data_IF_625779392305
#
_entry.id   IF_625779392305
#
_cell.length_a   1.000
_cell.length_b   1.000
_cell.length_c   1.000
_cell.angle_alpha   90.00
_cell.angle_beta   90.00
_cell.angle_gamma   90.00
#
_symmetry.space_group_name_H-M   'P 1'
#
loop_
_entity.id
_entity.type
_entity.pdbx_description
1 polymer ?
#
# COMPACT_ATOMS: atom_id res chain seq x y z
N UNK A 1 -7.85 -0.36 45.20
CA UNK A 1 -6.34 -0.63 44.57
C UNK A 1 -6.99 -1.59 43.28
N UNK A 2 -8.32 -1.88 43.27
CA UNK A 2 -7.94 -2.44 41.70
C UNK A 2 -8.13 -2.04 40.41
N UNK A 3 -8.93 -0.02 40.67
CA UNK A 3 -8.63 0.69 39.74
C UNK A 3 -7.59 0.98 39.31
N UNK A 4 -6.71 1.50 40.44
CA UNK A 4 -5.33 1.57 40.20
C UNK A 4 -4.18 0.58 39.43
N UNK A 5 -4.57 -0.66 39.48
CA UNK A 5 -4.09 -1.65 39.40
C UNK A 5 -4.37 -1.78 37.30
N UNK A 6 -5.79 -1.30 37.04
CA UNK A 6 -6.33 -1.41 35.60
C UNK A 6 -5.65 -0.40 35.14
N UNK A 7 -6.06 1.26 36.10
CA UNK A 7 -5.14 2.25 35.07
C UNK A 7 -3.92 2.22 34.52
N UNK A 8 -2.94 1.31 35.81
CA UNK A 8 -1.57 0.84 35.55
C UNK A 8 -1.27 0.06 34.23
N UNK A 9 -2.56 -0.88 34.65
CA UNK A 9 -2.03 -1.87 33.00
C UNK A 9 -2.46 -1.22 31.83
N UNK A 10 -3.87 -0.90 31.64
CA UNK A 10 -3.97 0.22 30.46
C UNK A 10 -2.66 1.07 30.35
N UNK A 11 -2.35 1.82 31.06
CA UNK A 11 -0.71 2.54 30.44
C UNK A 11 0.40 1.89 30.32
N UNK A 12 0.36 0.56 30.55
CA UNK A 12 1.07 -0.39 29.70
C UNK A 12 0.90 -0.96 28.47
N UNK A 13 -0.10 -0.41 28.81
CA UNK A 13 -0.94 -1.35 26.85
C UNK A 13 -0.48 -0.17 25.97
N UNK A 14 -1.10 0.95 26.41
CA UNK A 14 -0.95 2.15 25.51
C UNK A 14 0.91 2.18 25.25
N UNK A 15 1.68 2.06 26.24
CA UNK A 15 3.09 2.27 26.13
C UNK A 15 3.58 0.75 25.09
N UNK A 16 3.20 -0.58 24.94
CA UNK A 16 3.56 -1.20 23.68
C UNK A 16 2.95 -1.10 22.59
N UNK A 17 1.40 -0.85 22.02
CA UNK A 17 0.56 -0.04 21.43
C UNK A 17 1.44 1.41 21.03
N UNK A 18 2.45 1.85 21.71
CA UNK A 18 3.29 2.67 21.72
C UNK A 18 2.65 4.15 20.37
N UNK A 19 1.38 4.47 20.32
CA UNK A 19 1.14 5.12 18.72
C UNK A 19 -0.33 6.17 19.05
N UNK A 20 -0.99 5.46 20.44
CA UNK A 20 -2.53 6.72 20.54
C UNK A 20 -2.07 6.73 21.99
N UNK A 21 -2.45 8.51 21.94
CA UNK A 21 -2.74 9.31 22.92
C UNK A 21 -3.93 8.80 23.39
N UNK A 22 -4.03 8.19 24.53
CA UNK A 22 -5.42 7.50 25.02
C UNK A 22 -5.76 9.04 26.23
N UNK A 23 -7.05 9.49 25.64
CA UNK A 23 -7.80 10.72 26.53
C UNK A 23 -8.05 10.00 27.91
N UNK A 24 -7.62 10.46 29.05
CA UNK A 24 -8.10 10.67 30.60
C UNK A 24 -9.56 10.44 30.32
N UNK A 25 -10.38 10.88 29.64
CA UNK A 25 -12.16 10.19 29.71
C UNK A 25 -11.92 9.19 29.05
N UNK A 26 -11.31 8.06 28.00
CA UNK A 26 -11.52 7.43 27.72
C UNK A 26 -10.50 6.28 28.60
N UNK A 27 -10.10 6.37 29.50
CA UNK A 27 -9.78 5.73 30.66
C UNK A 27 -10.77 5.44 31.19
N UNK A 28 -11.33 6.75 32.03
CA UNK A 28 -12.51 7.08 32.81
C UNK A 28 -13.78 5.85 32.46
N UNK A 29 -14.11 6.05 30.83
CA UNK A 29 -15.27 5.60 30.24
C UNK A 29 -14.67 3.97 30.15
N UNK A 30 -13.86 2.98 30.39
CA UNK A 30 -13.02 1.92 30.04
C UNK A 30 -12.90 1.13 31.36
N UNK A 31 -12.87 2.46 32.64
CA UNK A 31 -13.36 1.48 34.26
C UNK A 31 -14.32 1.50 34.39
N UNK A 32 -15.03 2.41 34.36
CA UNK A 32 -16.68 2.15 34.55
C UNK A 32 -16.84 1.10 33.97
N UNK A 33 -16.62 0.55 32.87
CA UNK A 33 -17.16 -0.30 32.16
C UNK A 33 -17.04 -1.67 32.21
N UNK A 34 -15.15 -1.56 33.26
CA UNK A 34 -14.63 -3.11 33.52
C UNK A 34 -15.23 -3.09 34.93
N UNK A 35 -15.88 -1.97 35.88
CA UNK A 35 -16.71 -1.99 37.00
C UNK A 35 -17.82 -2.39 36.97
N UNK A 36 -18.65 -2.91 35.62
CA UNK A 36 -19.65 -3.22 35.93
C UNK A 36 -19.82 -4.51 35.28
N UNK A 37 -21.21 -5.09 36.23
CA UNK A 37 -21.21 -6.55 36.56
C UNK A 37 -21.87 -6.57 35.09
N UNK A 38 -21.42 -8.01 34.22
CA UNK A 38 -21.95 -8.54 32.58
C UNK A 38 -20.99 -9.06 31.54
N UNK A 39 -19.81 -8.34 31.50
CA UNK A 39 -18.80 -8.30 30.41
C UNK A 39 -17.49 -8.92 30.47
N UNK A 40 -17.24 -9.70 29.88
CA UNK A 40 -16.19 -10.00 29.64
C UNK A 40 -14.63 -9.25 29.30
N UNK A 41 -13.83 -9.40 30.44
CA UNK A 41 -12.58 -8.64 29.69
C UNK A 41 -12.12 -8.17 28.09
N UNK A 42 -12.14 -9.60 27.29
CA UNK A 42 -12.04 -9.59 26.10
C UNK A 42 -12.83 -8.67 25.37
N UNK A 43 -14.24 -8.20 25.92
CA UNK A 43 -15.39 -7.59 25.01
C UNK A 43 -15.11 -6.06 25.95
N UNK A 44 -14.79 -5.37 27.03
CA UNK A 44 -14.35 -4.77 27.42
C UNK A 44 -13.09 -3.76 26.90
N UNK A 45 -12.14 -5.05 26.56
CA UNK A 45 -10.74 -4.33 25.87
C UNK A 45 -11.07 -4.09 24.04
N UNK A 46 -11.99 -4.53 24.01
CA UNK A 46 -12.28 -4.51 22.19
C UNK A 46 -13.28 -3.70 21.83
N UNK A 47 -14.35 -3.13 22.78
CA UNK A 47 -15.16 -2.29 23.00
C UNK A 47 -14.21 -0.71 23.32
N UNK A 48 -13.25 -1.57 24.18
CA UNK A 48 -12.34 0.28 24.45
C UNK A 48 -11.86 0.53 23.14
N UNK A 49 -10.94 -0.25 22.72
CA UNK A 49 -10.05 0.11 21.04
C UNK A 49 -11.04 0.30 20.09
N UNK A 50 -12.09 -0.09 19.96
CA UNK A 50 -13.20 0.86 18.86
C UNK A 50 -13.41 2.00 19.62
N UNK A 51 -13.93 2.52 20.71
CA UNK A 51 -14.17 3.81 21.02
C UNK A 51 -12.85 4.47 20.65
N UNK A 52 -11.38 4.11 21.46
CA UNK A 52 -10.76 4.83 21.28
C UNK A 52 -10.89 5.41 19.65
N UNK A 53 -9.76 4.77 18.75
CA UNK A 53 -10.18 4.65 17.52
C UNK A 53 -11.10 5.61 16.86
N UNK A 54 -12.49 5.47 17.40
CA UNK A 54 -13.37 6.56 16.71
C UNK A 54 -13.19 7.81 17.53
N UNK A 55 -12.85 8.33 18.46
CA UNK A 55 -12.84 9.25 19.15
C UNK A 55 -11.66 10.06 18.85
N UNK A 56 -10.62 9.40 18.12
CA UNK A 56 -9.00 9.96 17.33
C UNK A 56 -9.66 10.06 16.16
N UNK A 57 -9.96 9.40 15.58
CA UNK A 57 -11.06 9.70 13.69
C UNK A 57 -11.64 10.43 13.94
N UNK A 58 -12.69 11.13 14.83
CA UNK A 58 -13.33 12.36 14.76
C UNK A 58 -13.12 13.53 15.06
N UNK A 59 -12.19 13.64 16.15
CA UNK A 59 -11.08 14.44 15.88
C UNK A 59 -10.25 14.99 15.05
N UNK A 60 -9.64 13.61 14.37
CA UNK A 60 -8.59 14.30 13.12
C UNK A 60 -10.00 14.85 12.13
N UNK A 61 -11.21 14.14 12.03
CA UNK A 61 -12.35 14.81 10.74
C UNK A 61 -12.62 16.17 11.19
N UNK A 62 -12.61 16.78 12.27
CA UNK A 62 -13.25 17.92 12.57
C UNK A 62 -11.72 18.99 12.31
N UNK A 63 -10.59 18.24 12.65
CA UNK A 63 -9.24 19.02 12.14
C UNK A 63 -8.96 19.20 10.57
N UNK A 64 -9.50 17.94 9.57
CA UNK A 64 -9.47 18.30 8.33
C UNK A 64 -10.70 19.04 7.82
N UNK A 65 -11.84 19.08 8.18
CA UNK A 65 -12.87 19.71 8.24
C UNK A 65 -12.75 21.15 8.36
N UNK A 66 -11.81 21.75 9.46
CA UNK A 66 -11.84 22.95 9.81
C UNK A 66 -10.09 23.51 9.45
N UNK A 67 -9.64 22.91 8.19
CA UNK A 67 -8.27 23.17 7.50
C UNK A 67 -8.31 24.94 6.80
N UNK A 68 -7.62 25.35 7.05
CA UNK A 68 -6.97 27.12 6.59
C UNK A 68 -7.79 26.91 4.81
N UNK A 69 -8.07 27.97 4.49
CA UNK A 69 -8.83 28.06 3.13
C UNK A 69 -8.10 27.93 1.98
N UNK A 70 -6.97 28.10 2.25
CA UNK A 70 -6.00 27.99 1.05
C UNK A 70 -5.50 26.38 1.14
N UNK A 71 -5.69 25.88 2.09
CA UNK A 71 -5.53 24.02 1.83
C UNK A 71 -6.97 23.21 1.65
N UNK A 72 -8.08 24.20 1.81
CA UNK A 72 -9.46 23.55 1.65
C UNK A 72 -9.58 23.82 -0.14
N UNK A 73 -8.44 24.11 -0.62
CA UNK A 73 -8.80 25.07 -1.58
C UNK A 73 -8.33 23.53 -2.76
N UNK A 74 -6.92 23.34 -1.97
CA UNK A 74 -6.05 22.36 -2.54
C UNK A 74 -6.91 20.86 -2.26
N UNK A 75 -7.28 20.77 -1.69
CA UNK A 75 -8.42 19.50 -0.93
C UNK A 75 -9.89 19.36 -1.59
N UNK A 76 -10.26 20.01 -2.35
CA UNK A 76 -11.66 20.14 -2.41
C UNK A 76 -12.67 19.51 -2.30
N UNK A 77 -12.05 18.46 -3.37
CA UNK A 77 -12.67 17.03 -3.50
C UNK A 77 -12.63 16.34 -2.61
N UNK A 78 -11.71 15.64 -1.84
CA UNK A 78 -11.64 14.85 -0.80
C UNK A 78 -12.72 15.65 0.46
N UNK A 79 -12.49 17.03 0.57
CA UNK A 79 -13.33 17.60 1.47
C UNK A 79 -14.88 17.67 1.41
N UNK A 80 -15.28 17.66 0.16
CA UNK A 80 -16.48 17.29 -0.30
C UNK A 80 -17.16 15.90 -0.14
N UNK A 81 -16.27 14.98 -0.43
CA UNK A 81 -16.58 13.74 -0.16
C UNK A 81 -16.58 13.65 1.23
N UNK A 82 -15.90 13.98 2.36
CA UNK A 82 -15.89 13.50 3.70
C UNK A 82 -16.62 14.19 4.25
N UNK A 83 -17.59 15.34 3.65
CA UNK A 83 -18.32 16.08 4.22
C UNK A 83 -19.92 15.87 4.14
N UNK A 84 -20.02 14.88 3.21
CA UNK A 84 -20.86 14.03 2.24
C UNK A 84 -21.25 12.56 3.36
N UNK A 85 -20.14 12.66 3.92
CA UNK A 85 -20.19 10.60 4.64
C UNK A 85 -19.54 10.86 6.22
N UNK A 86 -19.20 12.28 6.93
CA UNK A 86 -18.90 12.27 8.04
C UNK A 86 -17.64 11.47 8.21
N UNK A 87 -17.53 11.57 9.30
CA UNK A 87 -15.67 10.90 9.90
C UNK A 87 -16.29 9.48 9.57
N UNK A 88 -17.60 8.98 9.37
CA UNK A 88 -17.08 7.02 8.76
C UNK A 88 -16.97 7.17 7.33
N UNK A 89 -16.79 8.23 6.66
CA UNK A 89 -16.07 8.04 5.10
C UNK A 89 -14.92 8.38 5.51
N UNK A 90 -13.69 8.74 6.58
CA UNK A 90 -12.78 8.73 6.34
C UNK A 90 -11.99 7.28 6.12
N UNK A 91 -11.13 7.06 5.36
CA UNK A 91 -10.19 5.80 4.72
C UNK A 91 -8.97 6.20 3.85
N UNK A 92 -8.07 5.55 3.32
CA UNK A 92 -6.77 5.87 2.84
C UNK A 92 -7.35 6.44 1.74
N UNK A 93 -8.41 6.07 0.56
CA UNK A 93 -9.20 7.07 -0.77
C UNK A 93 -10.34 7.27 -0.17
N UNK A 94 -10.36 8.70 -0.40
CA UNK A 94 -11.33 9.76 0.50
C UNK A 94 -12.16 10.15 -0.71
N UNK A 95 -12.80 9.15 -1.82
CA UNK A 95 -13.41 9.02 -3.32
C UNK A 95 -14.47 8.26 -3.24
N UNK A 96 -15.94 8.87 -3.71
CA UNK A 96 -16.69 7.97 -3.98
C UNK A 96 -16.33 6.89 -5.53
N UNK A 97 -16.53 5.23 -4.50
CA UNK A 97 -16.07 4.13 -6.00
C UNK A 97 -16.93 4.71 -7.00
N UNK A 98 -17.29 3.81 -8.55
CA UNK A 98 -17.92 4.14 -9.39
C UNK A 98 -17.95 2.35 -9.14
N UNK A 99 -19.04 2.11 -8.98
CA UNK A 99 -19.51 0.52 -8.81
C UNK A 99 -19.60 0.03 -10.12
N UNK A 100 -18.92 -0.90 -10.51
CA UNK A 100 -18.53 -2.31 -11.73
C UNK A 100 -18.63 -3.00 -10.65
N UNK A 101 -20.16 -4.07 -11.44
CA UNK A 101 -19.92 -5.17 -10.81
C UNK A 101 -19.40 -6.05 -11.79
N UNK A 102 -18.04 -6.41 -11.77
CA UNK A 102 -17.47 -7.21 -12.58
C UNK A 102 -17.01 -8.64 -12.19
N UNK A 103 -18.08 -10.04 -12.46
CA UNK A 103 -17.60 -10.98 -11.81
C UNK A 103 -16.14 -11.14 -12.17
N UNK A 104 -15.78 -12.00 -10.60
CA UNK A 104 -14.67 -12.36 -10.06
C UNK A 104 -14.67 -13.78 -10.01
N UNK A 105 -13.93 -13.85 -10.96
CA UNK A 105 -13.63 -16.11 -10.89
C UNK A 105 -12.74 -16.15 -10.00
N UNK A 106 -12.96 -17.17 -8.69
CA UNK A 106 -12.02 -17.60 -7.42
C UNK A 106 -12.42 -19.06 -7.99
N UNK A 107 -11.00 -19.47 -7.10
CA UNK A 107 -11.37 -21.19 -7.47
C UNK A 107 -10.16 -21.65 -5.60
N UNK A 108 -10.13 -22.92 -6.05
CA UNK A 108 -9.14 -23.58 -5.10
C UNK A 108 -8.75 -24.87 -5.34
N UNK A 109 -7.51 -24.66 -5.38
CA UNK A 109 -6.16 -25.48 -6.30
C UNK A 109 -5.66 -26.75 -4.95
N UNK A 110 -6.55 -27.88 -4.97
CA UNK A 110 -6.20 -29.35 -4.69
C UNK A 110 -5.07 -29.46 -4.92
N UNK A 111 -4.25 -29.09 -5.91
CA UNK A 111 -2.95 -29.49 -6.36
C UNK A 111 -1.91 -29.19 -5.37
N UNK A 112 -2.28 -27.77 -5.41
CA UNK A 112 -1.32 -26.66 -4.69
C UNK A 112 -2.24 -26.07 -2.71
N UNK A 113 -2.86 -26.60 -2.97
CA UNK A 113 -3.47 -26.60 -1.20
C UNK A 113 -4.45 -24.79 -1.25
N UNK A 114 -4.20 -24.26 -2.25
CA UNK A 114 -4.14 -22.58 -2.27
C UNK A 114 -5.57 -22.30 -2.63
N UNK A 115 -5.94 -20.93 -2.47
CA UNK A 115 -6.84 -20.48 -2.83
C UNK A 115 -6.70 -19.54 -3.91
N UNK A 116 -7.34 -19.21 -4.94
CA UNK A 116 -6.67 -18.24 -6.17
C UNK A 116 -7.81 -17.04 -6.96
N UNK A 117 -7.66 -16.23 -6.99
CA UNK A 117 -8.58 -15.49 -8.31
C UNK A 117 -8.25 -15.47 -9.49
N UNK A 118 -8.81 -15.31 -10.91
CA UNK A 118 -8.39 -15.57 -12.60
C UNK A 118 -8.07 -13.89 -12.40
N UNK A 119 -7.11 -13.41 -12.90
CA UNK A 119 -6.71 -12.00 -13.30
C UNK A 119 -6.32 -12.47 -14.95
N UNK A 120 -6.78 -12.23 -15.72
CA UNK A 120 -6.03 -11.82 -16.68
C UNK A 120 -5.88 -13.14 -17.46
N UNK A 121 -7.00 -14.30 -17.09
CA UNK A 121 -6.83 -15.31 -17.70
C UNK A 121 -5.64 -16.22 -17.08
N UNK A 122 -5.41 -15.76 -15.84
CA UNK A 122 -3.88 -16.83 -14.82
C UNK A 122 -4.83 -16.58 -13.69
N UNK A 123 -4.26 -17.37 -13.08
CA UNK A 123 -4.70 -17.82 -11.79
C UNK A 123 -3.15 -16.85 -10.41
N UNK A 124 -3.74 -16.17 -9.84
CA UNK A 124 -3.18 -15.30 -8.91
C UNK A 124 -3.47 -16.29 -7.42
N UNK A 125 -2.02 -17.13 -6.82
CA UNK A 125 -2.86 -17.43 -5.17
C UNK A 125 -2.35 -16.83 -4.00
N UNK A 126 -2.87 -16.94 -3.18
CA UNK A 126 -3.39 -16.61 -2.27
C UNK A 126 -3.01 -17.40 -0.68
N UNK A 127 -2.81 -16.72 0.35
CA UNK A 127 -2.45 -17.68 1.21
C UNK A 127 -3.65 -18.78 1.54
N UNK A 128 -3.08 -20.18 2.25
CA UNK A 128 -3.97 -21.40 2.34
C UNK A 128 -5.11 -21.40 3.30
N UNK A 129 -4.50 -19.91 4.20
CA UNK A 129 -5.54 -19.41 5.79
C UNK A 129 -7.29 -18.82 5.00
N UNK A 130 -6.81 -17.94 3.64
CA UNK A 130 -7.99 -17.37 3.32
C UNK A 130 -9.05 -18.02 2.47
N UNK A 131 -10.14 -17.51 2.46
CA UNK A 131 -11.21 -18.47 2.06
C UNK A 131 -11.28 -17.67 0.62
N UNK A 132 -11.96 -18.71 -0.65
CA UNK A 132 -12.44 -17.78 -1.85
C UNK A 132 -13.01 -16.38 -2.05
N UNK A 133 -14.14 -16.14 -0.45
CA UNK A 133 -14.89 -14.81 -0.19
C UNK A 133 -13.88 -13.65 0.35
N UNK A 134 -12.42 -13.64 0.51
CA UNK A 134 -12.05 -13.38 1.52
C UNK A 134 -10.84 -12.77 0.35
N UNK A 135 -10.49 -13.66 -0.25
CA UNK A 135 -9.44 -13.33 -1.97
C UNK A 135 -10.59 -12.27 -2.93
N UNK A 136 -11.70 -12.66 -3.20
CA UNK A 136 -12.61 -12.07 -3.78
C UNK A 136 -12.18 -10.51 -3.43
N UNK A 137 -12.85 -10.40 -1.64
CA UNK A 137 -13.18 -9.42 -1.48
C UNK A 137 -11.62 -8.23 -1.23
N UNK A 138 -10.58 -8.94 -1.16
CA UNK A 138 -9.37 -8.46 -0.53
C UNK A 138 -8.55 -8.08 -2.21
N UNK A 139 -9.10 -9.04 -4.05
CA UNK A 139 -8.74 -8.54 -4.91
C UNK A 139 -9.68 -7.23 -5.32
N UNK A 140 -10.85 -7.24 -4.74
CA UNK A 140 -11.94 -6.71 -5.58
C UNK A 140 -10.90 -4.84 -4.69
N UNK A 141 -10.45 -4.77 -3.72
CA UNK A 141 -10.08 -4.31 -2.87
C UNK A 141 -9.09 -3.21 -2.90
N UNK A 142 -8.09 -4.42 -3.78
CA UNK A 142 -7.02 -3.54 -5.08
C UNK A 142 -7.44 -3.14 -6.50
N UNK A 143 -8.01 -3.60 -6.96
CA UNK A 143 -8.85 -3.77 -8.65
C UNK A 143 -9.37 -2.06 -8.13
N UNK A 144 -10.74 -2.52 -7.77
CA UNK A 144 -11.81 -1.34 -7.66
C UNK A 144 -12.03 -0.28 -6.75
N UNK A 145 -11.14 -0.84 -5.74
CA UNK A 145 -11.06 0.76 -4.82
C UNK A 145 -9.80 1.34 -4.47
N UNK A 146 -8.63 0.40 -4.62
CA UNK A 146 -7.58 1.24 -4.72
C UNK A 146 -7.18 1.56 -5.95
N UNK A 147 -7.77 1.01 -6.66
CA UNK A 147 -7.66 1.13 -8.79
C UNK A 147 -5.75 1.36 -8.61
N UNK A 148 -5.19 0.18 -8.62
CA UNK A 148 -3.70 -0.10 -8.33
C UNK A 148 -3.25 -0.38 -9.93
N UNK A 149 -4.11 -1.03 -11.01
CA UNK A 149 -3.85 -1.12 -12.11
C UNK A 149 -4.03 0.46 -13.09
N UNK A 150 -5.09 1.04 -12.27
CA UNK A 150 -4.71 2.75 -13.20
C UNK A 150 -6.62 2.62 -14.18
N UNK A 151 -7.33 1.24 -13.73
CA UNK A 151 -8.80 1.01 -14.16
C UNK A 151 -9.54 2.24 -13.27
N UNK A 152 -10.36 2.99 -13.93
CA UNK A 152 -10.88 4.19 -13.39
C UNK A 152 -12.06 3.61 -12.72
N UNK A 153 -12.06 2.99 -11.44
CA UNK A 153 -13.29 2.49 -10.40
C UNK A 153 -13.81 3.65 -10.06
N UNK A 154 -12.66 4.84 -9.79
CA UNK A 154 -13.16 5.99 -8.89
C UNK A 154 -12.88 7.19 -9.45
N UNK A 155 -13.41 8.21 -9.15
CA UNK A 155 -13.02 9.78 -9.92
C UNK A 155 -11.41 10.19 -9.39
N UNK A 156 -11.05 9.73 -9.05
CA UNK A 156 -9.33 9.95 -8.69
C UNK A 156 -8.85 8.51 -8.10
N UNK A 157 -7.35 8.52 -8.82
CA UNK A 157 -6.87 6.95 -8.35
C UNK A 157 -5.25 7.67 -7.78
N UNK A 158 -5.29 8.01 -6.71
CA UNK A 158 -3.68 8.38 -6.07
C UNK A 158 -2.95 7.19 -5.78
N UNK A 159 -3.66 6.07 -5.88
CA UNK A 159 -2.45 4.60 -5.60
C UNK A 159 -2.42 3.77 -6.91
N UNK A 160 -2.65 4.22 -8.34
CA UNK A 160 -2.58 3.68 -9.48
C UNK A 160 -0.74 3.56 -9.82
N UNK A 161 -0.91 2.25 -9.84
CA UNK A 161 0.69 2.36 -10.39
C UNK A 161 0.88 2.37 -12.06
N UNK A 162 -0.06 2.52 -12.96
CA UNK A 162 -0.36 2.44 -13.65
C UNK A 162 -1.65 3.56 -14.61
N UNK A 163 -1.28 4.24 -15.52
CA UNK A 163 -1.93 5.48 -15.90
C UNK A 163 -2.30 5.18 -17.46
N UNK A 164 -3.31 5.69 -17.96
CA UNK A 164 -3.06 5.74 -19.91
C UNK A 164 -2.13 6.32 -20.21
N UNK A 165 -0.80 7.16 -19.47
CA UNK A 165 0.21 7.62 -20.83
C UNK A 165 1.62 7.16 -20.10
N UNK A 166 1.03 6.92 -18.64
CA UNK A 166 2.56 5.98 -17.85
C UNK A 166 2.07 4.46 -17.76
N UNK A 167 2.19 3.37 -18.48
CA UNK A 167 2.03 2.00 -18.60
C UNK A 167 3.40 1.21 -19.19
N UNK A 168 3.35 -0.01 -18.50
CA UNK A 168 4.35 -0.72 -19.58
C UNK A 168 3.85 -1.00 -20.74
N UNK A 169 4.87 -1.13 -21.31
CA UNK A 169 5.13 -1.24 -22.81
C UNK A 169 5.47 -2.69 -23.24
N UNK A 170 5.37 -3.20 -24.65
CA UNK A 170 5.41 -4.47 -24.87
C UNK A 170 7.38 -4.93 -24.71
N UNK A 171 7.55 -5.62 -24.30
CA UNK A 171 9.41 -5.86 -24.38
C UNK A 171 9.79 -5.09 -23.26
N UNK A 172 9.31 -4.48 -22.51
CA UNK A 172 9.67 -3.61 -21.00
C UNK A 172 10.30 -4.90 -20.11
N UNK A 173 11.56 -4.51 -19.72
CA UNK A 173 10.97 -5.54 -18.57
C UNK A 173 10.59 -4.78 -17.17
N UNK A 174 9.99 -5.45 -16.14
CA UNK A 174 9.01 -5.39 -15.40
C UNK A 174 9.68 -5.52 -14.09
N UNK A 175 10.04 -4.42 -13.16
CA UNK A 175 10.08 -4.70 -11.60
C UNK A 175 8.97 -4.31 -10.72
N UNK A 176 8.20 -5.47 -10.03
CA UNK A 176 7.42 -5.28 -8.86
C UNK A 176 8.38 -5.25 -7.54
N UNK A 177 8.51 -4.33 -7.28
CA UNK A 177 9.44 -4.33 -5.95
C UNK A 177 8.09 -3.98 -4.74
N UNK A 178 8.05 -4.44 -3.85
CA UNK A 178 7.46 -5.09 -2.79
C UNK A 178 5.99 -5.48 -3.32
N UNK A 179 6.40 -6.68 -4.06
CA UNK A 179 4.99 -7.11 -5.01
C UNK A 179 3.69 -7.48 -4.00
N UNK A 180 3.79 -8.06 -3.31
CA UNK A 180 3.12 -8.73 -2.24
C UNK A 180 2.16 -9.99 -2.84
N UNK A 181 0.94 -10.13 -3.25
CA UNK A 181 0.45 -10.91 -3.89
C UNK A 181 0.84 -11.63 -5.12
N UNK A 182 1.83 -9.82 -5.57
CA UNK A 182 2.01 -10.34 -7.09
C UNK A 182 0.96 -9.85 -8.21
N UNK A 183 -0.27 -9.43 -7.85
CA UNK A 183 -1.02 -8.29 -8.84
C UNK A 183 -0.34 -7.65 -9.87
N UNK A 184 0.18 -6.51 -9.74
CA UNK A 184 0.56 -6.17 -10.43
C UNK A 184 1.95 -7.00 -11.57
N UNK A 185 2.93 -7.41 -11.12
CA UNK A 185 3.49 -8.38 -11.92
C UNK A 185 2.50 -9.38 -12.58
N UNK A 186 1.63 -10.16 -12.40
CA UNK A 186 0.92 -10.87 -12.74
C UNK A 186 0.02 -10.07 -14.01
N UNK A 187 -0.17 -8.74 -13.82
CA UNK A 187 -1.16 -7.96 -14.50
C UNK A 187 -0.23 -7.65 -16.03
N UNK A 188 1.04 -7.89 -15.93
CA UNK A 188 2.23 -7.38 -16.62
C UNK A 188 2.50 -7.77 -17.33
N UNK A 189 2.58 -9.64 -17.12
CA UNK A 189 3.19 -10.85 -17.31
C UNK A 189 3.28 -10.69 -18.71
N UNK A 190 2.31 -10.58 -19.68
CA UNK A 190 1.68 -11.01 -20.69
C UNK A 190 2.92 -10.14 -21.64
N UNK A 191 3.05 -8.42 -21.32
CA UNK A 191 3.42 -7.53 -21.97
C UNK A 191 5.51 -7.67 -21.96
N UNK A 192 5.08 -8.24 -20.46
CA UNK A 192 7.02 -7.89 -20.44
C UNK A 192 7.56 -8.87 -21.30
N UNK A 193 8.69 -8.45 -21.65
CA UNK A 193 10.01 -9.13 -21.77
C UNK A 193 10.28 -10.08 -20.43
N UNK A 194 10.77 -9.59 -19.64
CA UNK A 194 11.23 -10.27 -17.94
C UNK A 194 10.11 -9.65 -16.98
N UNK A 195 9.74 -10.09 -15.92
CA UNK A 195 9.25 -9.76 -14.85
C UNK A 195 10.26 -10.46 -13.69
N UNK A 196 10.85 -9.69 -12.46
CA UNK A 196 11.45 -9.48 -11.17
C UNK A 196 10.36 -9.03 -10.53
N UNK A 197 9.97 -10.14 -9.33
CA UNK A 197 9.08 -9.84 -8.04
C UNK A 197 9.99 -9.95 -7.22
N UNK A 198 9.85 -8.73 -6.21
CA UNK A 198 10.20 -8.84 -4.93
C UNK A 198 9.70 -8.55 -3.98
N UNK A 199 9.68 -9.72 -2.88
CA UNK A 199 8.79 -10.23 -1.90
C UNK A 199 9.78 -10.28 -0.50
N UNK A 200 9.82 -9.79 0.52
CA UNK A 200 10.49 -10.21 1.52
C UNK A 200 9.46 -11.15 2.81
N UNK A 201 8.01 -10.90 2.38
CA UNK A 201 7.57 -11.31 3.49
C UNK A 201 7.03 -13.14 3.80
N UNK A 202 7.75 -13.89 4.41
CA UNK A 202 8.02 -15.15 3.91
C UNK A 202 6.75 -15.88 3.83
N UNK A 203 4.86 -15.28 4.07
CA UNK A 203 3.78 -15.55 3.88
C UNK A 203 3.54 -15.65 2.72
N UNK A 204 3.98 -14.98 1.79
CA UNK A 204 4.21 -14.60 0.19
C UNK A 204 4.54 -15.78 -0.60
N UNK A 205 5.76 -16.61 -0.05
CA UNK A 205 6.73 -17.31 -0.67
C UNK A 205 5.96 -17.90 -2.40
N UNK A 206 5.12 -19.05 -1.26
CA UNK A 206 4.99 -20.03 -1.57
C UNK A 206 3.43 -19.23 -2.38
N UNK A 207 2.27 -18.55 -2.78
CA UNK A 207 1.14 -18.03 -3.28
C UNK A 207 2.33 -17.86 -4.77
N UNK A 208 2.75 -16.76 -4.75
CA UNK A 208 4.15 -16.35 -5.92
C UNK A 208 5.06 -17.37 -6.54
N UNK A 209 5.43 -18.65 -5.86
CA UNK A 209 5.99 -19.75 -6.78
C UNK A 209 5.03 -20.37 -7.31
N UNK A 210 3.78 -20.53 -6.62
CA UNK A 210 2.82 -21.17 -7.64
C UNK A 210 2.00 -20.29 -8.51
N UNK A 211 1.87 -18.70 -8.98
CA UNK A 211 1.35 -17.98 -9.54
C UNK A 211 2.50 -17.90 -10.61
N UNK A 212 3.84 -17.55 -10.34
CA UNK A 212 4.65 -17.33 -11.36
C UNK A 212 5.09 -18.95 -11.99
N UNK A 213 5.01 -19.64 -11.44
CA UNK A 213 5.62 -20.88 -11.90
C UNK A 213 5.00 -21.09 -13.56
N UNK A 214 3.91 -21.00 -14.10
CA UNK A 214 3.73 -21.21 -15.55
C UNK A 214 4.63 -19.99 -16.29
N UNK A 215 4.92 -18.95 -15.91
CA UNK A 215 6.15 -18.24 -16.61
C UNK A 215 7.50 -18.09 -16.00
N UNK A 216 7.95 -19.37 -15.71
CA UNK A 216 9.11 -19.21 -15.60
C UNK A 216 10.40 -19.24 -16.21
N UNK A 217 9.99 -19.55 -17.29
CA UNK A 217 11.54 -18.71 -18.84
C UNK A 217 11.42 -17.08 -18.74
N UNK A 218 10.56 -16.52 -17.87
CA UNK A 218 10.27 -15.17 -18.02
C UNK A 218 10.38 -14.38 -16.70
N UNK A 219 10.03 -14.96 -15.96
CA UNK A 219 9.34 -14.62 -14.50
C UNK A 219 10.57 -15.05 -13.14
N UNK A 220 11.16 -14.11 -12.82
CA UNK A 220 11.37 -14.36 -11.20
C UNK A 220 11.49 -14.33 -10.19
N UNK A 221 10.66 -14.42 -8.63
CA UNK A 221 10.56 -14.20 -7.75
C UNK A 221 11.66 -14.35 -6.96
N UNK A 222 11.70 -13.00 -6.32
CA UNK A 222 12.94 -13.08 -5.19
C UNK A 222 12.34 -12.79 -3.15
N UNK A 223 12.35 -13.69 -3.02
CA UNK A 223 11.71 -13.71 -1.22
C UNK A 223 12.77 -12.67 -0.84
N UNK A 224 13.16 -11.18 -0.97
CA UNK A 224 14.49 -10.84 -0.11
C UNK A 224 13.40 -9.29 -0.26
N UNK A 225 14.74 -8.70 0.50
CA UNK A 225 14.18 -7.17 0.76
C UNK A 225 15.60 -6.85 -0.10
N UNK A 226 14.45 -5.38 -0.74
CA UNK A 226 16.00 -4.82 -1.81
C UNK A 226 16.05 -3.93 -1.06
N UNK A 227 17.48 -3.72 -0.87
CA UNK A 227 18.02 -2.68 -0.26
C UNK A 227 19.57 -2.02 -0.81
N UNK A 228 20.36 -1.27 -0.52
CA UNK A 228 21.63 -0.73 -0.54
C UNK A 228 22.69 -1.45 -0.58
N UNK A 229 21.98 -3.29 -0.37
CA UNK A 229 23.39 -3.72 -0.08
C UNK A 229 22.90 -5.17 -0.80
N UNK A 230 24.08 -6.12 -1.19
CA UNK A 230 23.48 -7.62 -1.29
C UNK A 230 23.84 -8.43 -0.74
N UNK A 231 22.80 -9.57 0.46
CA UNK A 231 23.63 -10.59 1.54
C UNK A 231 22.52 -10.84 2.30
N UNK A 232 22.66 -12.01 2.57
CA UNK A 232 21.38 -12.61 3.79
C UNK A 232 20.18 -12.78 2.81
N UNK A 233 18.78 -12.10 3.65
CA UNK A 233 17.78 -11.31 3.22
C UNK A 233 17.71 -10.34 1.96
N UNK A 234 18.56 -9.56 2.31
CA UNK A 234 18.56 -8.39 1.11
C UNK A 234 19.33 -8.74 -0.55
N UNK A 235 19.18 -7.72 -1.16
CA UNK A 235 19.21 -7.84 -2.89
C UNK A 235 19.41 -6.33 -3.17
N UNK A 236 20.39 -6.17 -4.35
CA UNK A 236 20.50 -4.77 -5.05
C UNK A 236 19.95 -5.10 -5.86
N UNK A 237 19.43 -3.72 -6.93
CA UNK A 237 18.64 -4.25 -7.97
C UNK A 237 19.60 -4.53 -8.91
N UNK A 238 20.62 -3.19 -8.77
CA UNK A 238 21.83 -3.51 -9.88
C UNK A 238 22.33 -5.28 -9.94
N UNK A 239 22.69 -5.93 -8.99
CA UNK A 239 23.41 -7.12 -9.08
C UNK A 239 21.95 -7.51 -9.93
N UNK A 240 20.96 -7.90 -9.80
CA UNK A 240 19.88 -8.30 -10.12
C UNK A 240 19.82 -8.29 -11.70
N UNK A 241 20.33 -7.27 -11.93
CA UNK A 241 19.94 -6.75 -13.50
C UNK A 241 20.94 -6.84 -14.04
N UNK A 242 21.84 -7.15 -14.22
CA UNK A 242 23.32 -7.00 -14.29
C UNK A 242 23.29 -7.63 -15.99
N UNK A 243 22.73 -8.64 -15.96
CA UNK A 243 22.20 -9.61 -17.44
C UNK A 243 21.84 -9.34 -18.11
N UNK A 244 20.74 -7.82 -17.79
CA UNK A 244 19.48 -7.40 -19.10
C UNK A 244 20.46 -6.45 -20.13
N UNK A 245 20.06 -6.29 -21.50
CA UNK A 245 21.18 -5.91 -22.44
C UNK A 245 20.57 -4.52 -22.06
N UNK A 246 22.03 -3.31 -22.68
CA UNK A 246 21.86 -2.51 -22.44
C UNK A 246 20.87 -1.25 -23.02
N UNK A 247 20.06 -1.88 -23.79
CA UNK A 247 19.07 -1.48 -24.84
C UNK A 247 17.80 -0.98 -24.04
N UNK A 248 17.65 -2.00 -23.10
CA UNK A 248 16.43 -2.07 -22.31
C UNK A 248 16.03 -1.23 -21.42
N UNK A 249 14.22 -1.21 -21.78
CA UNK A 249 13.56 -0.31 -21.23
C UNK A 249 12.87 -0.47 -20.18
N UNK A 250 12.93 -0.29 -18.62
CA UNK A 250 12.55 -0.43 -17.78
C UNK A 250 11.14 -0.36 -16.91
N UNK A 251 10.32 -0.67 -16.18
CA UNK A 251 8.85 -0.26 -15.47
C UNK A 251 9.14 -0.82 -14.43
N UNK A 252 9.32 -0.13 -13.43
CA UNK A 252 9.63 -0.14 -12.05
C UNK A 252 8.60 -0.16 -10.91
N UNK A 253 7.80 -1.11 -10.46
CA UNK A 253 7.10 -0.68 -9.35
C UNK A 253 7.75 -0.74 -8.12
N UNK A 254 7.92 0.82 -7.22
CA UNK A 254 8.66 0.54 -5.98
C UNK A 254 7.32 1.17 -4.88
N UNK A 255 7.09 0.12 -4.02
CA UNK A 255 6.06 0.44 -3.01
C UNK A 255 6.72 -0.63 -1.77
N UNK A 256 7.12 0.16 -0.65
CA UNK A 256 8.55 -0.62 0.27
C UNK A 256 8.34 0.01 1.16
N UNK A 257 7.18 0.29 2.01
CA UNK A 257 6.87 0.72 3.17
C UNK A 257 7.63 1.72 3.97
N UNK A 258 8.20 2.33 3.01
CA UNK A 258 9.39 4.04 3.35
C UNK A 258 10.84 3.39 3.04
N UNK A 259 10.89 2.55 2.44
CA UNK A 259 12.67 2.07 2.50
C UNK A 259 12.82 2.76 0.52
N UNK A 260 12.21 3.11 0.07
CA UNK A 260 12.35 4.02 -1.03
C UNK A 260 13.68 5.09 -0.73
N UNK A 261 13.63 5.53 0.24
CA UNK A 261 14.92 6.68 0.47
C UNK A 261 16.01 5.52 0.46
N UNK A 262 16.37 4.62 0.77
CA UNK A 262 17.58 3.77 0.84
C UNK A 262 17.75 3.13 -0.39
N UNK A 263 16.63 2.68 -1.00
CA UNK A 263 16.85 1.97 -2.25
C UNK A 263 16.89 2.80 -3.48
N UNK A 264 16.39 4.01 -3.80
CA UNK A 264 16.73 4.62 -4.58
C UNK A 264 17.85 5.52 -5.49
N UNK A 265 18.29 5.94 -3.76
CA UNK A 265 20.19 6.46 -4.08
C UNK A 265 20.86 5.20 -4.69
N UNK A 266 20.81 4.29 -3.83
CA UNK A 266 21.65 2.89 -4.00
C UNK A 266 21.22 2.49 -5.62
N UNK A 267 20.53 2.54 -6.63
CA UNK A 267 20.00 2.46 -7.77
C UNK A 267 20.86 3.38 -8.92
N UNK A 268 21.65 4.73 -8.02
CA UNK A 268 21.78 6.30 -9.27
C UNK A 268 22.57 5.65 -10.09
N UNK A 269 23.52 4.82 -10.33
CA UNK A 269 24.34 4.75 -11.52
C UNK A 269 23.44 3.66 -12.21
N UNK A 270 22.23 2.63 -11.87
CA UNK A 270 21.61 2.08 -12.82
C UNK A 270 21.02 2.94 -13.70
N UNK A 271 20.09 4.08 -12.88
CA UNK A 271 19.57 5.13 -13.27
C UNK A 271 19.63 5.76 -14.58
N UNK A 272 21.27 5.98 -14.21
CA UNK A 272 21.99 6.94 -15.51
C UNK A 272 22.08 6.12 -17.01
N UNK A 273 22.26 5.53 -16.44
CA UNK A 273 22.63 4.09 -17.77
C UNK A 273 21.33 3.75 -18.86
N UNK A 274 20.75 3.23 -17.92
CA UNK A 274 19.35 2.34 -18.53
C UNK A 274 18.00 3.83 -18.51
N UNK A 275 16.89 3.45 -19.57
CA UNK A 275 15.81 3.77 -19.58
C UNK A 275 14.85 3.43 -18.99
N UNK A 276 14.06 4.10 -17.63
CA UNK A 276 13.47 3.59 -16.66
C UNK A 276 12.20 4.62 -16.64
N UNK A 277 11.62 4.07 -16.36
CA UNK A 277 10.23 4.60 -16.06
C UNK A 277 9.89 3.95 -14.81
N UNK A 278 9.53 4.59 -13.60
CA UNK A 278 9.27 4.51 -11.85
C UNK A 278 8.15 4.80 -11.96
N UNK A 279 7.13 4.26 -11.29
CA UNK A 279 6.26 4.27 -10.33
C UNK A 279 6.42 3.73 -8.89
N UNK A 280 6.56 5.39 -7.96
CA UNK A 280 7.20 5.17 -6.45
C UNK A 280 6.10 5.14 -5.90
N UNK A 281 5.87 4.88 -4.82
CA UNK A 281 4.89 5.00 -3.40
C UNK A 281 5.63 6.24 -2.83
N UNK A 282 4.71 7.27 -2.35
CA UNK A 282 4.65 8.41 -1.77
C UNK A 282 4.28 9.20 -0.91
N UNK A 283 3.75 8.08 -0.16
CA UNK A 283 2.64 8.12 1.27
C UNK A 283 3.28 7.61 2.44
N UNK A 284 4.48 7.08 2.47
CA UNK A 284 4.77 6.52 4.11
C UNK A 284 5.10 7.34 4.49
N UNK A 285 6.25 7.96 4.32
CA UNK A 285 6.32 9.00 5.23
C UNK A 285 5.82 10.52 4.92
N UNK A 286 5.36 11.39 5.77
CA UNK A 286 4.59 13.23 5.53
C UNK A 286 5.51 13.50 4.48
N UNK A 287 6.57 13.66 4.19
CA UNK A 287 8.28 14.25 3.00
C UNK A 287 7.96 13.96 2.42
N UNK A 288 7.61 12.21 2.05
CA UNK A 288 7.94 11.85 0.88
C UNK A 288 7.97 12.06 -0.46
N UNK A 289 6.79 12.70 -0.63
CA UNK A 289 6.32 13.52 -1.88
C UNK A 289 7.42 14.02 -2.44
N UNK A 290 7.73 14.93 -1.40
CA UNK A 290 8.89 16.32 -2.10
C UNK A 290 9.92 16.21 -1.93
N UNK A 291 10.21 14.70 -0.77
CA UNK A 291 11.91 14.50 -0.73
C UNK A 291 12.15 13.26 -2.15
N UNK A 292 11.58 12.45 -2.26
CA UNK A 292 11.31 11.41 -3.50
C UNK A 292 11.75 11.92 -4.86
N UNK A 293 11.07 12.70 -4.77
CA UNK A 293 10.44 13.73 -6.22
C UNK A 293 11.97 14.63 -6.61
N UNK A 294 12.11 15.46 -5.76
CA UNK A 294 13.42 16.17 -5.55
C UNK A 294 14.79 15.00 -5.79
N UNK A 295 14.74 14.07 -5.37
CA UNK A 295 16.13 13.40 -5.29
C UNK A 295 15.59 12.42 -6.78
N UNK A 296 14.82 11.72 -7.14
CA UNK A 296 14.43 11.44 -8.49
C UNK A 296 15.09 12.76 -9.59
N UNK A 297 14.42 13.99 -9.38
CA UNK A 297 15.04 15.16 -10.07
C UNK A 297 16.32 15.49 -10.80
N UNK A 298 17.18 15.31 -9.26
CA UNK A 298 18.65 15.39 -9.22
C UNK A 298 19.23 13.72 -9.81
N UNK A 299 18.35 12.89 -9.78
CA UNK A 299 19.25 11.54 -10.88
C UNK A 299 18.74 11.86 -12.42
N UNK A 300 17.83 12.58 -13.06
CA UNK A 300 17.77 13.53 -14.28
C UNK A 300 16.36 12.71 -14.67
N UNK A 301 15.60 12.62 -13.73
CA UNK A 301 13.92 12.31 -14.26
C UNK A 301 13.38 13.17 -14.05
N UNK A 302 12.17 13.53 -14.91
CA UNK A 302 10.90 14.36 -14.88
C UNK A 302 9.94 13.30 -14.27
N UNK A 303 9.60 13.82 -13.02
CA UNK A 303 8.41 13.68 -12.42
C UNK A 303 7.01 14.05 -12.44
N UNK A 304 6.05 13.33 -11.73
CA UNK A 304 5.09 14.18 -11.92
C UNK A 304 3.85 12.90 -10.67
N UNK A 305 3.03 13.72 -9.77
CA UNK A 305 2.26 13.13 -9.29
C UNK A 305 1.13 12.64 -9.59
N UNK A 306 0.84 11.36 -9.05
CA UNK A 306 -1.00 10.90 -9.47
C UNK A 306 -1.86 11.88 -8.96
N UNK A 307 -2.88 11.74 -9.65
CA UNK A 307 -4.17 12.19 -9.15
C UNK A 307 -5.26 11.82 -8.35
N UNK A 308 -5.18 12.78 -7.63
CA UNK A 308 -5.84 12.88 -6.26
C UNK A 308 -4.80 13.10 -5.00
N UNK A 309 -5.44 13.07 -3.86
CA UNK A 309 -4.92 12.65 -2.73
C UNK A 309 -5.35 11.17 -1.82
N UNK A 310 -4.40 11.11 -1.19
CA UNK A 310 -4.23 9.62 -0.11
C UNK A 310 -4.82 10.43 1.12
N UNK A 311 -5.10 9.78 2.06
CA UNK A 311 -5.63 9.88 3.61
C UNK A 311 -5.20 8.36 4.40
N UNK A 312 -3.77 8.81 4.43
CA UNK A 312 -3.22 7.17 4.73
C UNK A 312 -3.01 7.17 6.49
N UNK A 313 -3.82 6.23 7.21
CA UNK A 313 -3.27 6.10 8.58
C UNK A 313 -2.09 5.61 8.97
N UNK A 314 -1.16 5.64 8.22
CA UNK A 314 0.17 4.89 8.58
C UNK A 314 1.02 5.99 9.79
N UNK A 315 0.53 5.10 10.58
CA UNK A 315 1.51 5.50 12.14
C UNK A 315 0.29 6.72 12.72
N UNK A 316 -0.84 6.67 12.68
CA UNK A 316 -1.53 7.68 12.93
C UNK A 316 -1.92 9.03 11.69
N UNK A 317 -2.97 9.62 11.47
CA UNK A 317 -3.09 10.41 11.25
C UNK A 317 -2.04 11.73 11.63
N UNK A 318 -1.37 11.99 10.59
CA UNK A 318 -0.55 12.86 10.79
C UNK A 318 -0.33 14.23 9.90
N UNK A 319 -0.73 15.65 10.08
CA UNK A 319 -0.35 16.93 9.43
C UNK A 319 0.72 16.51 8.66
N UNK A 320 0.59 17.26 7.39
CA UNK A 320 -0.68 16.65 6.30
C UNK A 320 -1.01 15.56 6.58
N UNK A 321 -2.53 15.66 6.79
CA UNK A 321 -3.30 14.62 6.16
C UNK A 321 -3.10 14.22 5.13
N UNK A 322 -3.01 14.90 4.11
CA UNK A 322 -3.54 14.24 2.94
C UNK A 322 -1.86 14.35 2.00
N UNK A 323 -1.55 12.91 1.33
CA UNK A 323 -0.44 12.86 0.95
C UNK A 323 -1.15 12.55 -1.02
N UNK A 324 0.32 12.82 -1.67
CA UNK A 324 0.44 12.49 -2.72
C UNK A 324 1.06 11.14 -2.68
N UNK A 325 -0.03 10.16 -3.26
CA UNK A 325 0.40 8.73 -3.44
C UNK A 325 0.94 8.25 -4.33
N UNK A 326 1.39 8.56 -5.42
CA UNK A 326 2.37 7.91 -6.42
C UNK A 326 3.42 9.13 -7.23
N UNK A 327 4.26 8.59 -7.27
CA UNK A 327 5.83 9.32 -8.13
C UNK A 327 5.40 8.76 -9.31
N UNK A 328 5.12 9.50 -10.53
CA UNK A 328 5.34 8.73 -11.93
C UNK A 328 6.23 9.70 -12.72
N UNK A 329 8.06 8.63 -12.63
CA UNK A 329 9.28 9.28 -12.96
C UNK A 329 10.00 8.71 -14.03
N UNK A 330 10.12 9.51 -14.99
CA UNK A 330 11.04 9.18 -16.39
C UNK A 330 12.20 9.71 -17.01
N UNK A 331 13.50 8.90 -17.55
CA UNK A 331 14.38 9.65 -17.80
C UNK A 331 14.71 9.61 -19.01
N UNK A 332 13.63 9.63 -19.55
CA UNK A 332 14.03 9.06 -21.29
C UNK A 332 13.11 9.95 -22.14
#
# INVERSE_FOLDING_TARGET
>A
MFEAAVRKFIGRFDATLSRHYISEEIVDNVVRRICCPGYSFKQIVWAWSRDAIQTERIKVYNAIMGLPDRDAVKYRDELAYLASKGWMGMGMFPYAPVKRQTPVETGYDNRTGLPYVVHNGHCLYWQKWMSQQEVEAVYRGYVENECILGDRYRSKTPHAYLTDSFRVEKGDVVLDVGCSEGLFALHCVDLARHVYAFEALPKWKRPLDCTFNPFAEKARVYNKYVSDHTGGNFVRLDDVLAEEPEDTTFFIKMDIEGAERIVLPSCRDFFMKRCVKLACAAYHRVDDAEYLSAMLRDMGFKTEFSDGWMLPEINGFVYPYFRHGMIYAQNF
#
